data_IF_822480980255
#
_entry.id   IF_822480980255
#
_cell.length_a   1.000
_cell.length_b   1.000
_cell.length_c   1.000
_cell.angle_alpha   90.00
_cell.angle_beta   90.00
_cell.angle_gamma   90.00
#
_symmetry.space_group_name_H-M   'P 1'
#
loop_
_entity.id
_entity.type
_entity.pdbx_description
1 polymer ?
#
# COMPACT_ATOMS: atom_id res chain seq x y z
N UNK A 1 -5.30 -14.26 1.11
CA UNK A 1 -5.34 -13.24 2.44
C UNK A 1 -6.82 -13.99 3.04
N UNK A 2 -6.64 -14.73 4.17
CA UNK A 2 -7.28 -15.00 5.79
C UNK A 2 -8.15 -14.60 6.10
N UNK A 3 -7.74 -13.50 6.83
CA UNK A 3 -8.06 -12.35 7.20
C UNK A 3 -9.22 -11.10 6.92
N UNK A 4 -8.52 -11.20 5.52
CA UNK A 4 -9.46 -10.03 4.25
C UNK A 4 -9.09 -8.32 4.51
N UNK A 5 -7.83 -7.87 5.22
CA UNK A 5 -7.92 -6.19 5.62
C UNK A 5 -7.78 -6.03 4.16
N UNK A 6 -8.51 -4.68 4.51
CA UNK A 6 -8.85 -3.97 3.11
C UNK A 6 -7.57 -2.88 2.57
N UNK A 7 -7.03 -2.73 3.74
CA UNK A 7 -6.61 -1.42 3.90
C UNK A 7 -5.17 -1.89 5.10
N UNK A 8 -3.87 -1.10 5.00
CA UNK A 8 -2.96 -1.35 5.88
C UNK A 8 -2.66 0.05 6.19
N UNK A 9 -2.23 0.38 7.59
CA UNK A 9 -1.78 1.83 7.98
C UNK A 9 -0.21 1.43 7.81
N UNK A 10 -0.21 2.84 7.93
CA UNK A 10 1.97 2.75 7.75
C UNK A 10 1.57 4.73 8.05
N UNK A 11 2.63 4.29 9.96
CA UNK A 11 3.03 5.80 10.72
C UNK A 11 4.34 5.47 11.00
N UNK A 12 4.93 6.58 10.49
CA UNK A 12 6.41 6.27 10.08
C UNK A 12 6.60 7.18 11.66
N UNK A 13 7.72 6.85 12.13
CA UNK A 13 8.02 7.58 13.92
C UNK A 13 9.37 8.70 13.64
N UNK A 14 9.16 8.89 12.09
CA UNK A 14 10.50 10.18 11.74
C UNK A 14 9.95 11.11 10.89
N UNK A 15 10.18 12.22 11.16
CA UNK A 15 9.65 13.41 10.09
C UNK A 15 10.73 13.02 9.00
N UNK A 16 11.68 12.63 8.74
CA UNK A 16 12.13 12.92 7.80
C UNK A 16 11.44 11.63 6.56
N UNK A 17 10.08 11.32 7.04
CA UNK A 17 9.23 10.37 6.26
C UNK A 17 8.36 10.56 6.38
N UNK A 18 8.12 11.91 6.53
CA UNK A 18 6.54 12.55 6.00
C UNK A 18 5.70 12.49 4.82
N UNK A 19 6.42 11.98 3.75
CA UNK A 19 5.89 11.44 2.49
C UNK A 19 5.79 10.16 2.46
N UNK A 20 6.04 9.20 3.15
CA UNK A 20 6.31 7.75 2.74
C UNK A 20 5.19 6.96 2.86
N UNK A 21 3.78 7.48 3.03
CA UNK A 21 2.66 6.86 3.17
C UNK A 21 2.10 7.10 1.60
N UNK A 22 2.32 8.01 1.06
CA UNK A 22 1.95 8.48 -0.04
C UNK A 22 2.60 7.60 -1.28
N UNK A 23 3.55 7.66 -1.56
CA UNK A 23 4.57 6.87 -1.63
C UNK A 23 4.36 5.48 -1.90
N UNK A 24 4.06 5.04 -0.84
CA UNK A 24 4.07 3.14 -0.96
C UNK A 24 2.43 3.39 -1.49
N UNK A 25 1.48 4.24 -0.97
CA UNK A 25 0.33 4.16 -1.64
C UNK A 25 -0.14 4.07 -2.88
N UNK A 26 0.61 4.65 -3.64
CA UNK A 26 0.88 4.50 -5.01
C UNK A 26 1.67 3.23 -5.58
N UNK A 27 2.64 2.85 -5.12
CA UNK A 27 3.35 1.39 -5.53
C UNK A 27 2.62 0.22 -4.96
N UNK A 28 1.45 0.38 -4.08
CA UNK A 28 0.82 -0.85 -3.69
C UNK A 28 -0.74 -1.05 -4.25
N UNK A 29 -1.15 0.20 -4.41
CA UNK A 29 -2.48 -0.07 -5.12
C UNK A 29 -2.53 0.56 -6.32
N UNK A 30 -1.61 0.79 -7.28
CA UNK A 30 -1.62 1.31 -8.64
C UNK A 30 -0.70 0.08 -9.12
N UNK A 31 0.30 -0.92 -8.56
CA UNK A 31 0.73 -2.36 -9.39
C UNK A 31 -0.30 -3.51 -8.27
N UNK A 32 -0.82 -3.72 -7.37
CA UNK A 32 -1.55 -4.60 -6.68
C UNK A 32 -2.93 -4.66 -6.80
N UNK A 33 -3.54 -3.59 -7.43
CA UNK A 33 -5.32 -3.44 -7.69
C UNK A 33 -5.96 -3.37 -8.53
N UNK A 34 -5.10 -5.01 -8.79
CA UNK A 34 -5.42 -5.29 -10.54
C UNK A 34 -6.62 -6.78 -10.47
N UNK A 35 -7.44 -6.59 -10.83
CA UNK A 35 -8.08 -7.58 -11.27
C UNK A 35 -8.24 -8.94 -12.18
N UNK A 36 -6.79 -8.99 -13.24
CA UNK A 36 -6.55 -9.87 -13.99
C UNK A 36 -5.54 -10.62 -13.94
N UNK A 37 -5.56 -11.83 -14.46
CA UNK A 37 -4.13 -12.50 -14.10
C UNK A 37 -3.35 -12.35 -15.45
N UNK A 38 -2.33 -12.73 -15.44
CA UNK A 38 -1.65 -12.61 -16.32
C UNK A 38 -1.44 -13.67 -17.57
N UNK A 39 -2.35 -15.08 -17.19
CA UNK A 39 -2.56 -15.97 -18.11
C UNK A 39 -3.55 -16.00 -19.18
#
# INVERSE_FOLDING_TARGET
SFLRHPARAILPYCQALEKFAPHIQQLSMESNGKGVSIE
#
